data_IF_963094909151
#
_entry.id   IF_963094909151
#
_cell.length_a   1.000
_cell.length_b   1.000
_cell.length_c   1.000
_cell.angle_alpha   90.00
_cell.angle_beta   90.00
_cell.angle_gamma   90.00
#
_symmetry.space_group_name_H-M   'P 1'
#
loop_
_entity.id
_entity.type
_entity.pdbx_description
1 polymer ?
#
# COMPACT_ATOMS: atom_id res chain seq x y z
N UNK A 1 -4.88 28.21 1.22
CA UNK A 1 -5.55 26.61 1.61
C UNK A 1 -6.39 27.26 2.89
N UNK A 2 -7.51 26.06 3.03
CA UNK A 2 -8.82 25.94 3.86
C UNK A 2 -7.82 25.13 5.07
N UNK A 3 -8.04 25.36 6.22
CA UNK A 3 -8.08 24.54 7.46
C UNK A 3 -8.49 23.30 7.42
N UNK A 4 -9.62 22.74 7.00
CA UNK A 4 -9.92 21.29 6.86
C UNK A 4 -9.18 20.72 5.74
N UNK A 5 -8.43 21.03 4.80
CA UNK A 5 -7.72 20.38 3.39
C UNK A 5 -7.01 20.01 4.36
N UNK A 6 -5.91 21.22 5.12
CA UNK A 6 -4.52 20.53 5.80
C UNK A 6 -4.96 19.85 6.97
N UNK A 7 -5.81 19.54 7.66
CA UNK A 7 -5.57 18.90 8.70
C UNK A 7 -6.19 17.30 8.54
N UNK A 8 -6.90 17.37 6.61
CA UNK A 8 -6.67 15.85 6.48
C UNK A 8 -5.42 15.14 5.84
N UNK A 9 -5.05 16.57 4.97
CA UNK A 9 -3.66 16.42 4.57
C UNK A 9 -2.95 15.82 5.55
N UNK A 10 -2.35 16.32 6.72
CA UNK A 10 -1.65 16.18 8.02
C UNK A 10 -2.33 14.84 8.50
N UNK A 11 -3.67 14.00 8.54
CA UNK A 11 -4.19 13.37 8.77
C UNK A 11 -3.82 11.76 8.21
N UNK A 12 -3.76 12.23 6.41
CA UNK A 12 -3.52 11.29 5.86
C UNK A 12 -2.18 11.08 5.83
N UNK A 13 -0.73 11.57 6.00
CA UNK A 13 0.32 11.39 5.82
C UNK A 13 0.78 10.83 7.41
N UNK A 14 0.10 10.85 8.81
CA UNK A 14 -0.28 9.97 9.50
C UNK A 14 -0.64 8.61 9.88
N UNK A 15 -1.72 8.31 8.49
CA UNK A 15 -2.87 7.10 8.79
C UNK A 15 -3.74 7.21 9.50
N UNK A 16 -3.92 8.46 10.13
CA UNK A 16 -5.12 8.64 10.83
C UNK A 16 -6.44 9.23 10.02
N UNK A 17 -6.15 8.90 8.94
CA UNK A 17 -7.49 9.31 7.95
C UNK A 17 -8.26 8.28 7.46
N UNK A 18 -9.57 8.68 7.78
CA UNK A 18 -10.47 7.63 7.77
C UNK A 18 -10.65 7.35 6.39
N UNK A 19 -10.82 8.69 5.23
CA UNK A 19 -11.25 8.33 4.04
C UNK A 19 -9.89 8.65 3.07
N UNK A 20 -10.01 7.20 2.39
CA UNK A 20 -8.35 7.60 1.67
C UNK A 20 -8.07 8.63 0.36
N UNK A 21 -7.17 8.79 0.05
CA UNK A 21 -6.51 9.97 -0.30
C UNK A 21 -7.76 10.06 -2.25
N UNK A 22 -8.03 9.07 -2.53
CA UNK A 22 -9.29 8.74 -3.68
C UNK A 22 -10.40 9.41 -3.55
N UNK A 23 -10.57 9.15 -2.23
CA UNK A 23 -12.48 9.28 -2.37
C UNK A 23 -12.58 10.74 -1.84
N UNK A 24 -11.64 11.01 -0.76
CA UNK A 24 -11.40 12.41 -0.74
C UNK A 24 -11.06 13.38 -1.79
N UNK A 25 -10.09 13.41 -2.49
CA UNK A 25 -9.76 13.71 -3.63
C UNK A 25 -11.41 14.43 -4.57
N UNK A 26 -11.85 13.22 -4.67
CA UNK A 26 -12.97 13.79 -5.44
C UNK A 26 -13.81 13.93 -5.26
N UNK A 27 -14.56 13.87 -3.59
CA UNK A 27 -15.18 14.34 -2.73
C UNK A 27 -14.94 16.32 -2.67
N UNK A 28 -13.41 16.70 -2.84
CA UNK A 28 -13.30 18.15 -2.76
C UNK A 28 -12.50 18.57 -3.74
N UNK A 29 -12.68 18.02 -4.84
CA UNK A 29 -11.91 18.40 -6.46
C UNK A 29 -12.40 20.15 -6.45
N UNK A 30 -14.08 20.27 -6.69
CA UNK A 30 -14.38 21.40 -6.71
C UNK A 30 -13.84 22.36 -5.91
N UNK A 31 -14.00 22.53 -4.34
CA UNK A 31 -13.97 23.32 -3.59
C UNK A 31 -12.18 23.34 -3.40
N UNK A 32 -11.10 22.43 -4.31
CA UNK A 32 -10.03 22.63 -4.39
C UNK A 32 -9.02 23.25 -5.33
N UNK A 33 -10.67 23.45 -6.61
CA UNK A 33 -10.35 23.96 -7.39
C UNK A 33 -10.30 25.56 -7.53
N UNK A 34 -11.19 26.21 -6.56
CA UNK A 34 -11.79 27.58 -6.11
C UNK A 34 -10.31 28.09 -5.34
N UNK A 35 -9.43 27.08 -4.53
CA UNK A 35 -8.43 27.44 -3.44
C UNK A 35 -7.47 27.67 -3.79
N UNK A 36 -7.34 26.81 -5.20
CA UNK A 36 -5.95 26.23 -6.02
C UNK A 36 -5.99 27.10 -7.79
N UNK A 37 -4.39 27.39 -7.99
CA UNK A 37 -4.27 27.55 -8.98
C UNK A 37 -4.17 26.28 -10.02
N UNK A 38 -4.86 26.01 -11.24
CA UNK A 38 -5.00 25.11 -11.97
C UNK A 38 -3.81 24.35 -12.03
N UNK A 39 -2.29 24.97 -11.84
CA UNK A 39 -1.03 24.06 -11.91
C UNK A 39 -0.77 23.04 -10.92
N UNK A 40 -1.48 24.41 -9.52
CA UNK A 40 -1.40 23.41 -8.39
C UNK A 40 -1.90 22.25 -8.11
N UNK A 41 -3.60 22.54 -8.54
CA UNK A 41 -4.49 21.34 -8.24
C UNK A 41 -3.80 20.28 -9.10
N UNK A 42 -3.36 20.47 -10.67
CA UNK A 42 -2.94 18.97 -11.24
C UNK A 42 -1.62 18.25 -10.36
N UNK A 43 -0.84 19.15 -9.90
CA UNK A 43 -0.22 18.93 -9.29
C UNK A 43 -0.68 17.94 -8.08
N UNK A 44 -1.13 18.57 -7.19
CA UNK A 44 -1.91 17.95 -5.80
C UNK A 44 -2.88 16.52 -6.71
N UNK A 45 -3.18 16.28 -7.67
CA UNK A 45 -4.18 15.38 -8.34
C UNK A 45 -2.69 14.25 -8.76
N UNK A 46 -1.82 14.50 -9.58
CA UNK A 46 -1.07 13.28 -9.89
C UNK A 46 0.10 13.18 -8.53
N UNK A 47 0.79 13.68 -8.36
CA UNK A 47 1.62 14.19 -6.67
C UNK A 47 1.22 13.77 -5.69
N UNK A 48 -0.06 13.57 -5.63
CA UNK A 48 -0.84 13.27 -3.96
C UNK A 48 -0.37 13.83 -2.97
N UNK A 49 -0.14 12.61 -1.95
CA UNK A 49 0.24 12.84 -1.06
C UNK A 49 1.87 14.15 -0.63
N UNK A 50 2.53 13.79 -2.01
CA UNK A 50 3.97 14.33 -2.28
C UNK A 50 3.98 15.81 -2.07
N UNK A 51 2.64 16.52 -3.10
CA UNK A 51 2.30 17.46 -3.30
C UNK A 51 1.69 18.34 -1.94
N UNK A 52 0.78 17.04 -1.29
CA UNK A 52 -0.15 17.63 -0.15
C UNK A 52 0.88 17.87 1.51
N UNK A 53 2.24 17.20 1.06
CA UNK A 53 3.20 17.51 2.09
C UNK A 53 3.99 18.58 1.97
N UNK A 54 4.13 19.03 0.57
CA UNK A 54 4.62 20.37 0.31
C UNK A 54 3.97 21.30 0.41
N UNK A 55 2.28 21.49 0.68
CA UNK A 55 1.40 22.36 0.99
C UNK A 55 1.46 23.05 2.57
N UNK A 56 1.72 21.64 3.69
CA UNK A 56 1.54 21.65 4.54
C UNK A 56 3.16 22.53 4.97
N UNK A 57 3.75 21.93 4.31
CA UNK A 57 5.00 22.88 5.12
C UNK A 57 5.31 24.48 4.47
N UNK A 58 4.84 24.71 3.54
CA UNK A 58 4.12 25.77 2.86
C UNK A 58 3.42 26.75 4.24
N UNK A 59 2.29 26.04 4.69
CA UNK A 59 1.69 26.39 5.96
C UNK A 59 2.32 26.19 7.33
N UNK A 60 3.62 25.88 7.17
CA UNK A 60 4.27 26.00 8.47
C UNK A 60 4.07 24.56 9.24
N UNK A 61 3.31 23.72 8.85
CA UNK A 61 2.68 22.52 9.03
C UNK A 61 3.61 21.74 9.48
N UNK A 62 4.00 20.92 10.56
CA UNK A 62 4.67 19.50 10.41
C UNK A 62 4.04 18.31 10.82
N UNK A 63 3.42 17.42 9.93
CA UNK A 63 2.80 16.11 10.27
C UNK A 63 4.07 15.19 11.45
N UNK A 64 3.40 14.67 12.64
CA UNK A 64 3.74 13.87 13.76
C UNK A 64 4.66 12.73 13.21
N UNK A 65 4.09 12.27 11.47
CA UNK A 65 4.73 10.77 11.26
C UNK A 65 4.25 11.26 9.96
N UNK A 66 4.75 10.56 9.36
CA UNK A 66 4.79 9.76 7.50
C UNK A 66 3.92 8.52 7.21
N UNK A 67 4.06 7.82 8.15
CA UNK A 67 4.10 6.20 8.30
C UNK A 67 2.99 5.88 7.12
N UNK A 68 1.53 6.74 7.60
CA UNK A 68 0.48 6.35 7.07
C UNK A 68 0.62 6.52 5.64
N UNK A 69 1.64 7.75 4.75
CA UNK A 69 1.52 8.00 3.51
C UNK A 69 1.84 6.62 2.61
N UNK A 70 3.04 6.08 2.99
CA UNK A 70 2.91 4.44 1.75
C UNK A 70 1.79 3.63 1.62
N UNK A 71 0.57 3.39 2.91
CA UNK A 71 -0.26 2.92 2.99
C UNK A 71 -1.35 3.66 1.73
N UNK A 72 -1.21 4.75 2.30
CA UNK A 72 -2.17 6.07 1.06
C UNK A 72 -1.89 6.17 0.06
N UNK A 73 -0.38 5.90 -0.92
CA UNK A 73 -0.05 5.80 -1.83
C UNK A 73 -0.33 4.60 -2.59
N UNK A 74 -0.52 3.63 -2.20
CA UNK A 74 -0.20 2.31 -2.26
C UNK A 74 -1.73 2.53 -2.80
N UNK A 75 -3.16 2.53 -1.75
CA UNK A 75 -4.21 2.54 -2.13
C UNK A 75 -4.74 3.73 -3.32
N UNK A 76 -4.11 4.65 -3.53
CA UNK A 76 -4.61 5.58 -4.44
C UNK A 76 -3.76 5.48 -5.70
N UNK A 77 -3.26 4.01 -6.12
CA UNK A 77 -3.14 3.75 -7.28
C UNK A 77 -3.76 3.13 -8.01
N UNK A 78 -5.05 2.67 -6.94
CA UNK A 78 -6.44 2.08 -7.56
C UNK A 78 -7.69 2.56 -8.22
N UNK A 79 -8.22 2.26 -9.12
CA UNK A 79 -9.49 3.06 -9.70
C UNK A 79 -10.60 2.95 -8.92
N UNK A 80 -11.15 4.31 -8.91
CA UNK A 80 -12.50 4.38 -7.97
C UNK A 80 -13.38 3.45 -8.10
N UNK A 81 -13.76 2.44 -8.86
CA UNK A 81 -14.74 1.28 -9.44
C UNK A 81 -14.19 0.09 -8.67
N UNK A 82 -13.01 0.07 -7.89
CA UNK A 82 -12.04 -1.14 -7.16
C UNK A 82 -11.78 -0.56 -5.90
N UNK A 83 -12.35 0.36 -5.41
CA UNK A 83 -12.58 0.88 -4.01
C UNK A 83 -13.72 1.02 -3.46
N UNK A 84 -14.10 0.91 -1.88
CA UNK A 84 -14.86 1.15 -1.33
C UNK A 84 -15.09 2.61 -0.84
N UNK A 85 -16.35 2.96 -0.29
CA UNK A 85 -16.60 3.95 0.34
C UNK A 85 -15.26 4.70 1.19
N UNK A 86 -14.38 4.23 1.61
CA UNK A 86 -13.84 4.69 2.48
C UNK A 86 -12.13 4.46 1.45
N UNK A 87 -12.15 4.40 0.53
CA UNK A 87 -10.89 4.58 -0.78
C UNK A 87 -9.91 3.27 -0.28
N UNK A 88 -10.29 2.23 0.26
CA UNK A 88 -9.68 1.24 0.39
C UNK A 88 -10.71 -0.10 -0.88
N UNK A 89 -9.58 -0.92 -1.52
CA UNK A 89 -9.88 -2.39 -1.85
C UNK A 89 -10.95 -2.51 -1.50
N UNK A 90 -12.04 -3.31 -2.51
CA UNK A 90 -13.01 -3.71 -2.38
C UNK A 90 -12.83 -4.76 -2.00
N UNK A 91 -13.36 -5.45 -1.09
CA UNK A 91 -13.39 -6.97 -0.52
C UNK A 91 -12.96 -7.95 -1.45
N UNK A 92 -14.11 -8.08 -2.27
CA UNK A 92 -14.15 -9.37 -3.41
C UNK A 92 -12.88 -9.39 -4.21
N UNK A 93 -12.33 -7.52 -4.45
CA UNK A 93 -11.01 -7.72 -5.54
C UNK A 93 -9.67 -8.27 -4.82
N UNK A 94 -9.78 -7.72 -3.21
CA UNK A 94 -8.73 -7.66 -2.51
C UNK A 94 -8.77 -9.25 -2.13
N UNK A 95 -9.71 -10.13 -2.01
CA UNK A 95 -9.57 -11.57 -1.75
C UNK A 95 -9.32 -11.59 -2.44
N UNK A 96 -9.75 -11.87 -3.83
CA UNK A 96 -9.23 -12.53 -5.11
C UNK A 96 -7.62 -12.20 -5.73
N UNK A 97 -7.28 -11.63 -5.10
CA UNK A 97 -5.82 -11.23 -5.56
C UNK A 97 -4.89 -12.48 -5.19
N UNK A 98 -3.52 -12.72 -6.06
CA UNK A 98 -2.96 -13.73 -6.00
C UNK A 98 -3.63 -15.12 -6.72
N UNK A 99 -4.48 -14.83 -7.12
CA UNK A 99 -5.94 -16.47 -7.57
C UNK A 99 -6.89 -16.18 -6.52
N UNK A 100 -6.59 -15.82 -5.25
CA UNK A 100 -7.71 -15.88 -4.13
C UNK A 100 -6.50 -16.40 -2.76
N UNK A 101 -5.48 -16.15 -3.07
CA UNK A 101 -5.10 -16.81 -1.79
C UNK A 101 -4.97 -15.53 -0.75
N UNK A 102 -5.08 -14.64 -1.04
CA UNK A 102 -5.30 -13.46 0.14
C UNK A 102 -6.50 -13.42 0.62
N UNK A 103 -7.75 -14.44 -0.11
CA UNK A 103 -8.63 -14.45 0.53
C UNK A 103 -8.54 -15.91 1.64
N UNK A 104 -8.12 -16.72 1.12
CA UNK A 104 -7.80 -17.69 2.13
C UNK A 104 -7.03 -17.53 3.46
N UNK A 105 -5.78 -16.34 3.24
CA UNK A 105 -5.05 -16.04 4.38
C UNK A 105 -5.60 -15.44 5.73
N UNK A 106 -6.87 -14.61 4.48
CA UNK A 106 -7.74 -13.52 5.19
C UNK A 106 -9.03 -14.40 6.27
N UNK A 107 -9.32 -15.68 5.72
CA UNK A 107 -10.01 -16.78 6.53
C UNK A 107 -9.42 -17.63 7.35
N UNK A 108 -7.90 -17.30 8.14
CA UNK A 108 -7.47 -18.18 8.83
C UNK A 108 -6.50 -19.41 8.01
N UNK A 109 -7.35 -19.34 6.79
CA UNK A 109 -6.39 -20.89 6.30
C UNK A 109 -4.72 -20.43 5.52
N UNK A 110 -4.50 -20.53 6.99
CA UNK A 110 -2.55 -20.04 6.49
C UNK A 110 -1.81 -20.83 5.62
N UNK A 111 -1.90 -22.35 5.61
CA UNK A 111 -1.17 -23.19 4.89
C UNK A 111 -1.73 -23.27 3.72
N UNK A 112 -3.03 -23.09 2.99
CA UNK A 112 -3.59 -23.33 2.00
C UNK A 112 -3.12 -21.98 1.13
N UNK A 113 -3.31 -21.01 1.86
CA UNK A 113 -2.85 -19.54 0.96
C UNK A 113 -1.26 -19.36 0.67
N UNK A 114 -0.68 -19.54 1.56
CA UNK A 114 0.98 -19.90 1.42
C UNK A 114 1.36 -21.06 0.53
N UNK A 115 0.58 -22.15 0.38
CA UNK A 115 0.85 -23.25 -0.85
C UNK A 115 0.45 -22.66 -1.90
N UNK A 116 -0.69 -21.88 -1.86
CA UNK A 116 -1.04 -21.34 -3.39
C UNK A 116 0.06 -19.76 -3.64
N UNK A 117 0.48 -18.86 -3.21
CA UNK A 117 1.16 -18.02 -3.23
C UNK A 117 2.81 -18.53 -3.58
N UNK A 118 3.36 -19.38 -2.91
CA UNK A 118 3.96 -20.56 -3.07
C UNK A 118 4.54 -21.05 -4.87
N UNK A 119 3.24 -21.76 -5.06
CA UNK A 119 2.65 -22.12 -6.32
C UNK A 119 2.78 -20.95 -7.91
N UNK A 120 2.52 -19.72 -6.97
CA UNK A 120 2.66 -18.80 -8.18
C UNK A 120 4.21 -18.41 -8.35
N UNK A 121 4.65 -18.06 -7.36
CA UNK A 121 6.39 -18.15 -7.11
C UNK A 121 6.95 -18.75 -7.49
N UNK A 122 6.81 -20.44 -7.99
CA UNK A 122 7.37 -21.15 -8.87
C UNK A 122 7.04 -21.04 -10.16
N UNK A 123 5.50 -20.49 -10.54
CA UNK A 123 5.53 -19.94 -12.12
C UNK A 123 6.38 -19.20 -12.29
N UNK A 124 6.50 -17.66 -11.47
CA UNK A 124 7.18 -16.64 -12.12
C UNK A 124 8.65 -17.09 -12.24
N UNK A 125 9.46 -17.78 -11.36
CA UNK A 125 10.64 -18.97 -11.47
C UNK A 125 10.71 -19.52 -12.72
N UNK A 126 9.61 -20.39 -13.27
CA UNK A 126 10.16 -20.78 -14.57
C UNK A 126 10.31 -20.05 -15.37
N UNK A 127 9.54 -18.74 -15.90
CA UNK A 127 9.60 -17.44 -16.87
C UNK A 127 10.90 -16.94 -16.54
N UNK A 128 12.27 -17.10 -15.55
CA UNK A 128 13.35 -16.49 -15.35
C UNK A 128 13.54 -15.84 -13.72
N UNK A 129 14.58 -15.49 -13.56
CA UNK A 129 14.90 -14.72 -12.57
C UNK A 129 14.30 -13.57 -12.19
N UNK A 130 14.40 -12.36 -13.54
CA UNK A 130 14.00 -11.54 -13.64
C UNK A 130 12.07 -11.40 -12.82
N UNK A 131 11.55 -12.39 -13.64
CA UNK A 131 10.33 -12.80 -12.75
C UNK A 131 10.01 -13.30 -11.58
N UNK A 132 10.87 -14.01 -11.35
CA UNK A 132 11.04 -14.27 -9.45
C UNK A 132 10.95 -13.30 -8.72
N UNK A 133 12.14 -12.56 -8.85
CA UNK A 133 12.47 -11.35 -8.32
C UNK A 133 11.29 -10.35 -8.10
N UNK A 134 11.10 -9.74 -9.93
CA UNK A 134 9.94 -9.02 -9.26
C UNK A 134 8.40 -9.36 -8.79
N UNK A 135 8.34 -10.62 -8.44
CA UNK A 135 7.12 -11.17 -8.13
C UNK A 135 7.68 -11.24 -6.63
N UNK A 136 8.52 -11.62 -6.28
CA UNK A 136 8.95 -11.28 -4.75
C UNK A 136 9.13 -9.86 -4.02
N UNK A 137 9.36 -8.87 -5.02
CA UNK A 137 9.67 -7.55 -4.88
C UNK A 137 8.23 -6.81 -4.64
N UNK A 138 6.92 -7.06 -5.54
CA UNK A 138 5.45 -6.94 -5.42
C UNK A 138 4.80 -7.51 -4.29
N UNK A 139 5.13 -8.90 -3.80
CA UNK A 139 4.75 -9.37 -2.61
C UNK A 139 5.20 -8.89 -1.25
N UNK A 140 6.39 -8.61 -1.26
CA UNK A 140 7.28 -8.32 -0.62
C UNK A 140 6.69 -7.07 0.22
N UNK A 141 6.45 -5.43 -1.05
CA UNK A 141 5.53 -4.17 -0.91
C UNK A 141 4.10 -4.48 -0.67
N UNK A 142 3.31 -5.78 -1.39
CA UNK A 142 2.30 -5.93 -0.43
C UNK A 142 1.74 -6.18 0.84
N UNK A 143 2.90 -6.91 1.25
CA UNK A 143 3.05 -7.41 2.68
C UNK A 143 3.11 -6.33 3.75
N UNK A 144 4.02 -5.86 3.22
CA UNK A 144 4.58 -4.51 3.70
C UNK A 144 2.94 -3.54 4.24
N UNK A 145 2.73 -2.67 3.19
CA UNK A 145 1.42 -2.18 3.14
C UNK A 145 0.54 -2.94 3.91
N UNK A 146 -0.16 -4.11 3.85
CA UNK A 146 -0.86 -4.78 5.07
C UNK A 146 -0.43 -4.86 6.28
N UNK A 147 0.70 -5.22 6.66
CA UNK A 147 1.14 -5.16 7.86
C UNK A 147 0.79 -3.75 8.40
N UNK A 148 1.45 -2.73 8.09
CA UNK A 148 0.93 -1.60 8.64
C UNK A 148 -0.07 -0.41 8.16
N UNK A 149 -0.80 -0.64 7.70
CA UNK A 149 -2.26 -0.24 6.73
C UNK A 149 -3.20 -0.88 6.61
N UNK A 150 -3.16 -2.63 6.38
CA UNK A 150 -4.23 -3.05 6.29
C UNK A 150 -4.60 -4.37 7.20
N UNK A 151 -4.47 -5.37 6.91
CA UNK A 151 -4.31 -6.71 7.71
C UNK A 151 -3.43 -7.31 7.76
N UNK A 152 -2.71 -6.79 8.92
CA UNK A 152 -1.62 -7.12 9.63
C UNK A 152 -1.07 -9.49 9.68
N UNK A 153 -2.16 -9.33 9.95
CA UNK A 153 -1.63 -11.41 9.77
C UNK A 153 -1.66 -11.61 8.39
N UNK A 154 -2.48 -10.82 7.36
CA UNK A 154 -2.16 -11.46 6.47
C UNK A 154 -0.81 -10.78 5.72
N UNK A 155 -0.89 -9.86 6.32
CA UNK A 155 0.83 -9.42 5.63
C UNK A 155 1.72 -9.70 6.26
N UNK A 156 1.86 -10.38 7.74
CA UNK A 156 2.85 -11.15 7.71
C UNK A 156 3.07 -12.23 6.92
N UNK A 157 1.84 -13.18 6.96
CA UNK A 157 1.65 -14.35 5.90
C UNK A 157 2.37 -14.29 4.97
N UNK A 158 1.98 -12.88 4.11
CA UNK A 158 3.02 -12.68 3.09
C UNK A 158 4.48 -12.21 2.77
N UNK A 159 5.09 -11.65 3.89
CA UNK A 159 6.11 -11.67 4.45
C UNK A 159 6.84 -12.75 4.51
N UNK A 160 6.08 -14.03 5.26
CA UNK A 160 7.03 -14.98 5.62
C UNK A 160 7.01 -16.14 4.18
N UNK A 161 6.51 -15.72 3.11
CA UNK A 161 6.41 -16.68 1.64
C UNK A 161 7.32 -16.04 1.30
N UNK A 162 7.59 -14.48 1.29
CA UNK A 162 8.74 -13.88 0.66
C UNK A 162 10.20 -14.39 1.75
N UNK A 163 10.30 -14.59 2.97
CA UNK A 163 11.62 -15.12 3.27
C UNK A 163 11.36 -16.36 2.79
N UNK A 164 10.53 -17.48 2.63
CA UNK A 164 10.71 -18.79 2.42
C UNK A 164 11.40 -19.37 1.13
N UNK A 165 11.09 -17.96 -0.06
CA UNK A 165 11.05 -18.34 -1.77
C UNK A 165 11.88 -17.23 -1.43
N UNK A 166 12.89 -16.83 -1.49
CA UNK A 166 13.77 -15.59 -1.31
C UNK A 166 15.23 -16.42 -0.77
N UNK A 167 14.98 -17.17 0.04
CA UNK A 167 16.25 -17.14 1.14
C UNK A 167 16.91 -18.13 0.19
N UNK A 168 18.53 -18.48 0.16
CA UNK A 168 19.30 -19.10 -0.24
C UNK A 168 19.07 -19.11 -2.01
N UNK A 169 19.29 -17.87 -2.24
CA UNK A 169 18.95 -17.69 -3.81
C UNK A 169 19.92 -16.34 -3.40
N UNK A 170 20.97 -15.90 -4.13
CA UNK A 170 21.93 -14.73 -3.76
C UNK A 170 21.51 -13.95 -4.33
N UNK A 171 20.44 -13.76 -5.59
CA UNK A 171 19.82 -12.50 -6.77
C UNK A 171 18.69 -12.30 -5.66
N UNK A 172 17.89 -12.65 -4.97
CA UNK A 172 16.50 -13.24 -4.10
C UNK A 172 16.66 -12.58 -2.48
N UNK A 173 18.04 -13.52 -2.19
CA UNK A 173 17.93 -13.38 -0.54
C UNK A 173 17.71 -11.21 -0.25
N UNK A 174 18.41 -10.94 -1.03
CA UNK A 174 17.58 -9.50 -0.54
C UNK A 174 16.86 -9.09 -0.37
N UNK A 175 15.53 -9.28 -0.92
CA UNK A 175 14.36 -9.14 -0.27
C UNK A 175 13.61 -10.57 0.63
N UNK A 176 14.10 -11.39 0.67
CA UNK A 176 13.85 -11.83 1.63
C UNK A 176 14.44 -11.63 3.15
N UNK A 177 15.83 -10.90 3.10
CA UNK A 177 16.13 -10.13 4.18
C UNK A 177 15.15 -8.85 4.78
N UNK A 178 14.63 -8.18 3.89
CA UNK A 178 13.87 -7.00 3.70
C UNK A 178 13.00 -7.29 4.16
N UNK A 179 12.43 -8.30 3.77
CA UNK A 179 10.54 -9.31 4.79
C UNK A 179 10.86 -9.72 5.99
N UNK A 180 12.51 -10.16 6.45
CA UNK A 180 12.96 -10.56 7.81
C UNK A 180 12.74 -9.40 9.22
N UNK A 181 13.38 -8.09 8.72
CA UNK A 181 13.66 -7.28 9.16
C UNK A 181 12.24 -6.63 9.54
N UNK A 182 11.17 -6.37 8.40
CA UNK A 182 9.94 -5.93 8.48
C UNK A 182 9.11 -6.71 9.77
N UNK A 183 9.28 -8.11 9.64
CA UNK A 183 9.02 -8.92 10.72
C UNK A 183 9.37 -8.59 11.78
N UNK A 184 10.97 -8.73 11.97
CA UNK A 184 11.53 -8.74 13.60
C UNK A 184 10.92 -7.10 14.10
N UNK A 185 10.78 -6.34 13.63
CA UNK A 185 10.39 -4.79 13.89
C UNK A 185 8.80 -4.71 14.55
N UNK A 186 8.26 -6.29 14.51
CA UNK A 186 7.00 -5.92 15.43
C UNK A 186 7.18 -6.70 17.22
N UNK A 187 8.21 -7.18 17.42
CA UNK A 187 8.31 -7.78 18.58
C UNK A 187 9.17 -6.68 19.62
#
# INVERSE_FOLDING_TARGET
>A
MEAEHLEYFKAALEGRATIGWKVWFAANQQALSQLLSRPALLRLKFNQLDEAERLLAEAGIVPDSTAGKRYEMYCAQFALDVLDERGRPLPAIWRAAHGGAIGLLADGEHEAGQAKLLAEFRRARKRGLPQAHKWLGDLCFEGEMELHGGNAEVGRQLLAVVVQAGSGHDLLDSTAMIARELLEGLD
#
